data_IF_543051551957
#
_entry.id   IF_543051551957
#
_cell.length_a   1.000
_cell.length_b   1.000
_cell.length_c   1.000
_cell.angle_alpha   90.00
_cell.angle_beta   90.00
_cell.angle_gamma   90.00
#
_symmetry.space_group_name_H-M   'P 1'
#
loop_
_entity.id
_entity.type
_entity.pdbx_description
1 polymer ?
#
# COMPACT_ATOMS: atom_id res chain seq x y z
N UNK A 1 15.70 2.13 -9.41
CA UNK A 1 15.28 0.75 -9.85
C UNK A 1 13.63 0.43 -9.58
N UNK A 2 13.35 -0.15 -10.77
CA UNK A 2 12.15 -0.67 -10.48
C UNK A 2 12.21 -1.89 -10.35
N UNK A 3 11.36 -3.12 -9.32
CA UNK A 3 11.73 -3.91 -8.36
C UNK A 3 10.80 -4.60 -9.30
N UNK A 4 10.60 -5.44 -10.77
CA UNK A 4 9.51 -6.19 -11.59
C UNK A 4 8.50 -6.99 -10.60
N UNK A 5 9.63 -7.99 -10.66
CA UNK A 5 9.09 -8.76 -8.97
C UNK A 5 7.92 -8.52 -8.18
N UNK A 6 8.48 -7.33 -7.65
CA UNK A 6 7.48 -6.73 -6.51
C UNK A 6 6.11 -6.19 -7.39
N UNK A 7 6.39 -5.57 -8.42
CA UNK A 7 4.96 -5.07 -9.04
C UNK A 7 4.21 -6.05 -9.56
N UNK A 8 4.67 -7.25 -10.28
CA UNK A 8 3.65 -7.93 -10.35
C UNK A 8 2.67 -8.65 -9.19
N UNK A 9 4.01 -9.19 -8.13
CA UNK A 9 3.08 -9.64 -7.22
C UNK A 9 1.99 -8.17 -6.49
N UNK A 10 2.29 -6.72 -6.29
CA UNK A 10 1.27 -6.10 -6.01
C UNK A 10 0.38 -6.04 -7.29
N UNK A 11 0.64 -6.03 -8.76
CA UNK A 11 -0.37 -6.35 -9.63
C UNK A 11 -1.51 -7.47 -9.29
N UNK A 12 -0.73 -8.56 -8.60
CA UNK A 12 -1.59 -9.54 -8.53
C UNK A 12 -2.20 -9.48 -7.29
N UNK A 13 -1.65 -8.61 -6.14
CA UNK A 13 -3.00 -8.26 -5.01
C UNK A 13 -3.93 -7.20 -5.16
N UNK A 14 -3.76 -6.42 -6.87
CA UNK A 14 -4.96 -5.41 -6.65
C UNK A 14 -6.08 -5.89 -7.88
N UNK A 15 -5.33 -7.22 -8.26
CA UNK A 15 -6.84 -7.65 -9.42
C UNK A 15 -8.03 -7.69 -9.01
N UNK A 16 -7.92 -8.45 -8.03
CA UNK A 16 -9.60 -8.58 -7.24
C UNK A 16 -10.48 -7.04 -7.09
N UNK A 17 -9.57 -6.19 -7.11
CA UNK A 17 -10.41 -4.83 -6.90
C UNK A 17 -10.36 -4.43 -8.40
N UNK A 18 -9.75 -4.73 -9.58
CA UNK A 18 -9.84 -4.02 -10.70
C UNK A 18 -10.62 -4.70 -11.52
N UNK A 19 -10.74 -6.27 -11.23
CA UNK A 19 -11.34 -7.45 -12.46
C UNK A 19 -13.36 -7.16 -11.47
N UNK A 20 -13.40 -6.54 -10.25
CA UNK A 20 -14.67 -6.43 -9.89
C UNK A 20 -15.04 -7.46 -8.86
N UNK A 21 -14.31 -8.65 -8.68
CA UNK A 21 -15.04 -9.95 -7.89
C UNK A 21 -14.92 -8.61 -6.08
N UNK A 22 -14.11 -7.95 -6.01
CA UNK A 22 -14.33 -7.42 -4.82
C UNK A 22 -13.97 -6.08 -4.87
N UNK A 23 -15.18 -4.99 -4.05
CA UNK A 23 -15.28 -3.68 -4.18
C UNK A 23 -14.49 -3.03 -3.24
N UNK A 24 -13.83 -1.86 -3.19
CA UNK A 24 -12.98 -0.87 -2.55
C UNK A 24 -13.90 -0.98 -1.16
N UNK A 25 -13.54 -0.92 0.08
CA UNK A 25 -13.88 -0.35 1.31
C UNK A 25 -14.32 0.97 1.21
N UNK A 26 -15.69 1.05 1.29
CA UNK A 26 -16.12 2.90 0.87
C UNK A 26 -15.72 3.54 2.58
N UNK A 27 -16.57 3.02 3.26
CA UNK A 27 -16.16 3.46 4.60
C UNK A 27 -15.07 3.16 5.63
N UNK A 28 -14.28 4.36 6.20
CA UNK A 28 -12.61 3.65 6.44
C UNK A 28 -11.78 3.67 5.84
N UNK A 29 -11.80 3.31 4.29
CA UNK A 29 -10.88 2.98 3.35
C UNK A 29 -10.11 2.15 3.62
N UNK A 30 -8.80 1.56 3.29
CA UNK A 30 -7.82 0.67 3.42
C UNK A 30 -6.36 0.87 4.36
N UNK A 31 -6.28 -0.28 5.20
CA UNK A 31 -4.54 -0.08 5.51
C UNK A 31 -3.75 -1.35 5.01
N UNK A 32 -2.76 -0.61 4.18
CA UNK A 32 -2.32 -1.91 3.30
C UNK A 32 -0.66 -1.73 3.99
N UNK A 33 -0.35 -2.52 4.84
CA UNK A 33 0.56 -3.06 5.59
C UNK A 33 1.63 -3.49 4.63
N UNK A 34 3.08 -2.96 5.43
CA UNK A 34 3.94 -3.39 4.23
C UNK A 34 4.08 -2.77 2.79
N UNK A 35 3.23 -1.78 3.26
CA UNK A 35 3.16 -1.18 1.55
C UNK A 35 4.09 -1.10 0.97
N UNK A 36 4.37 -1.27 -0.48
CA UNK A 36 5.54 -0.65 -1.57
C UNK A 36 5.27 0.38 -2.92
N UNK A 37 6.24 1.06 -2.80
CA UNK A 37 5.32 2.16 -4.10
C UNK A 37 5.90 1.38 -5.59
N UNK A 38 4.68 1.32 -6.14
CA UNK A 38 4.40 0.23 -7.28
C UNK A 38 3.34 1.02 -8.42
N UNK A 39 3.48 0.79 -9.32
CA UNK A 39 2.49 1.48 -10.61
C UNK A 39 0.77 0.51 -9.96
N UNK A 40 0.62 -0.35 -9.91
CA UNK A 40 -0.58 -0.97 -9.47
C UNK A 40 -1.48 0.21 -8.34
N UNK A 41 -0.76 0.79 -7.26
CA UNK A 41 -1.33 1.46 -6.00
C UNK A 41 -1.74 2.71 -7.14
N UNK A 42 -1.31 3.36 -8.25
CA UNK A 42 -1.28 4.50 -8.79
C UNK A 42 -2.19 4.01 -10.27
N UNK A 43 -2.44 3.33 -10.68
CA UNK A 43 -3.60 3.10 -11.72
C UNK A 43 -4.89 3.78 -11.74
N UNK A 44 -5.43 3.15 -10.26
CA UNK A 44 -7.15 3.67 -10.19
C UNK A 44 -7.04 4.71 -8.69
N UNK A 45 -7.74 6.09 -8.23
CA UNK A 45 -8.06 6.79 -7.13
C UNK A 45 -8.37 5.24 -5.86
N UNK A 46 -7.41 5.27 -4.98
CA UNK A 46 -7.59 4.48 -3.80
C UNK A 46 -8.18 5.06 -2.61
N UNK A 47 -9.67 5.57 -2.22
CA UNK A 47 -9.50 6.84 -1.37
C UNK A 47 -9.74 5.98 -0.14
N UNK A 48 -8.83 6.81 0.92
CA UNK A 48 -8.31 6.27 1.82
C UNK A 48 -7.72 5.25 2.49
N UNK A 49 -6.89 5.09 1.12
CA UNK A 49 -5.72 3.88 1.44
C UNK A 49 -4.71 4.90 2.34
N UNK A 50 -4.50 4.42 3.39
CA UNK A 50 -2.96 4.32 4.45
C UNK A 50 -2.40 2.70 4.21
N UNK A 51 -1.04 3.45 4.13
CA UNK A 51 -0.17 2.79 3.73
C UNK A 51 0.95 2.53 5.50
N UNK A 52 1.18 1.21 5.23
CA UNK A 52 2.46 1.41 6.93
C UNK A 52 3.77 0.71 6.08
N UNK A 53 4.97 1.19 6.76
CA UNK A 53 6.27 0.37 6.53
C UNK A 53 7.31 1.10 7.00
N UNK A 54 7.67 0.16 7.81
CA UNK A 54 8.57 -0.12 8.64
C UNK A 54 10.25 0.16 8.21
N UNK A 55 10.08 -0.71 6.89
CA UNK A 55 11.38 0.19 6.32
C UNK A 55 12.08 1.33 5.81
N UNK A 56 12.59 2.40 6.09
CA UNK A 56 12.55 3.75 6.07
C UNK A 56 13.01 4.16 4.43
N UNK A 57 13.69 3.27 3.72
CA UNK A 57 14.11 3.71 2.31
C UNK A 57 12.28 3.30 1.57
N UNK A 58 11.96 2.36 1.75
CA UNK A 58 10.56 2.43 1.08
C UNK A 58 9.50 2.95 1.72
N UNK A 59 9.36 3.66 3.09
CA UNK A 59 8.76 4.14 3.34
C UNK A 59 8.75 5.89 2.54
N UNK A 60 9.79 6.12 2.66
CA UNK A 60 10.34 7.73 2.16
C UNK A 60 9.79 7.25 0.36
N UNK A 61 9.97 6.25 -0.12
CA UNK A 61 9.40 6.11 -1.76
C UNK A 61 7.95 6.19 -1.40
N UNK A 62 7.34 5.51 -0.83
CA UNK A 62 5.28 5.98 -0.52
C UNK A 62 5.35 7.42 -0.39
N UNK A 63 5.95 8.04 0.46
CA UNK A 63 5.55 10.00 0.89
C UNK A 63 6.18 10.62 -0.33
N UNK A 64 6.22 9.92 -1.11
CA UNK A 64 7.23 10.85 -2.48
C UNK A 64 6.28 10.76 -3.59
N UNK A 65 6.11 9.53 -3.82
CA UNK A 65 4.55 9.20 -4.59
C UNK A 65 3.31 9.69 -4.22
N UNK A 66 3.52 10.42 -3.24
CA UNK A 66 2.01 11.13 -2.59
C UNK A 66 1.11 10.41 -1.64
N UNK A 67 1.36 8.85 -1.50
CA UNK A 67 0.81 7.71 -0.56
C UNK A 67 0.54 8.38 1.35
N UNK A 68 -0.69 8.17 1.65
CA UNK A 68 -0.28 8.51 2.53
C UNK A 68 0.24 7.15 4.05
N UNK A 69 1.01 7.71 4.80
CA UNK A 69 1.57 6.78 5.86
C UNK A 69 1.02 7.24 7.37
N UNK A 70 1.00 5.79 7.61
CA UNK A 70 0.79 5.78 8.66
C UNK A 70 2.17 4.86 9.86
N UNK A 71 2.40 6.19 10.97
CA UNK A 71 3.57 5.70 11.47
C UNK A 71 3.12 4.30 12.11
N UNK A 72 4.27 3.48 11.92
CA UNK A 72 4.09 2.07 12.41
C UNK A 72 4.15 2.55 14.49
N UNK A 73 2.44 1.66 14.67
CA UNK A 73 2.69 1.77 16.42
C UNK A 73 3.86 1.13 16.86
N UNK A 74 5.05 1.76 17.50
CA UNK A 74 6.15 1.20 17.73
C UNK A 74 5.85 -0.20 17.98
N UNK A 75 6.91 -1.18 17.83
CA UNK A 75 6.99 -2.49 18.54
C UNK A 75 6.32 -2.89 19.30
N UNK A 76 5.52 -3.55 19.38
CA UNK A 76 4.62 -4.20 20.51
C UNK A 76 4.97 -4.92 21.53
N UNK A 77 6.11 -3.94 22.38
CA UNK A 77 6.24 -3.72 23.61
C UNK A 77 5.02 -5.01 24.21
N UNK A 78 6.16 -5.89 24.71
CA UNK A 78 5.24 -7.16 25.43
C UNK A 78 5.32 -6.50 26.60
N UNK A 79 3.86 -7.11 26.68
CA UNK A 79 3.22 -7.03 28.48
C UNK A 79 3.52 -8.24 29.13
#
# INVERSE_FOLDING_TARGET
>A
MRDAAADDALATLMLPFEAGPLSWPAEGGALFLRARDGYPLHRQPRPGLVCEQSFRPEAERLERSGLTLREADGDGAER
#
